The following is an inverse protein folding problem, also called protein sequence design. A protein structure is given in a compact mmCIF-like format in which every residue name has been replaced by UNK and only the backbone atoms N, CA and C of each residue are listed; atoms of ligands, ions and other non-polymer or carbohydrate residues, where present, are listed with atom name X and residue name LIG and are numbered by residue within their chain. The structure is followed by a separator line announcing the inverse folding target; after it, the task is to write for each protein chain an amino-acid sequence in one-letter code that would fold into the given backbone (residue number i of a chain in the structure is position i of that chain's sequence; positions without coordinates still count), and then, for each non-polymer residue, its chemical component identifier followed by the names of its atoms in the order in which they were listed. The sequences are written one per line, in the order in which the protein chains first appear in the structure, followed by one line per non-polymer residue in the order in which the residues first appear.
data_IF_535923464644
#
_entry.id   IF_535923464644
#
_cell.length_a   1.000
_cell.length_b   1.000
_cell.length_c   1.000
_cell.angle_alpha   90.00
_cell.angle_beta   90.00
_cell.angle_gamma   90.00
#
_symmetry.space_group_name_H-M   'P 1'
#
loop_
_entity.id
_entity.type
_entity.pdbx_description
1 polymer ?
#
# COMPACT_ATOMS: atom_id res chain seq x y z
N UNK A 1 3.27 45.41 -5.01
CA UNK A 1 2.23 45.41 -4.32
C UNK A 1 1.62 43.97 -4.07
N UNK A 2 1.33 43.38 -3.25
CA UNK A 2 0.36 41.52 -2.84
C UNK A 2 -1.02 42.57 -3.23
N UNK A 3 -1.61 41.45 -3.88
CA UNK A 3 -2.73 40.70 -3.55
C UNK A 3 -3.13 39.18 -3.80
N UNK A 4 -2.71 38.78 -2.73
CA UNK A 4 -2.95 37.31 -2.04
C UNK A 4 -4.69 37.06 -2.28
N UNK A 5 -5.44 35.88 -2.76
CA UNK A 5 -6.27 35.39 -2.90
C UNK A 5 -6.76 33.75 -2.77
N UNK A 6 -6.46 33.60 -1.55
CA UNK A 6 -7.45 32.55 -0.52
C UNK A 6 -7.78 30.99 -1.35
N UNK A 7 -6.69 30.05 -1.37
CA UNK A 7 -7.43 28.64 -1.37
C UNK A 7 -8.32 28.67 0.12
N UNK A 8 -9.47 28.18 -1.06
CA UNK A 8 -10.50 27.86 0.10
C UNK A 8 -9.80 26.31 0.52
N UNK A 9 -9.34 26.58 1.88
CA UNK A 9 -9.32 25.63 2.33
C UNK A 9 -10.66 24.92 2.71
N UNK A 10 -10.94 23.66 2.07
CA UNK A 10 -12.13 22.92 1.92
C UNK A 10 -11.14 21.96 3.37
N UNK A 11 -11.93 21.99 4.70
CA UNK A 11 -11.52 22.04 6.06
C UNK A 11 -12.28 20.15 6.16
N UNK A 12 -11.81 19.43 5.58
CA UNK A 12 -11.97 18.05 5.73
C UNK A 12 -11.95 17.65 6.95
N UNK A 13 -13.21 17.75 7.65
CA UNK A 13 -13.42 16.98 8.78
C UNK A 13 -12.51 16.34 9.18
N UNK A 14 -12.08 16.12 10.29
CA UNK A 14 -11.27 14.70 10.44
C UNK A 14 -12.14 13.78 11.37
N UNK A 15 -13.07 12.63 10.69
CA UNK A 15 -13.41 11.62 11.13
C UNK A 15 -12.08 11.27 11.18
N UNK A 16 -11.75 10.62 12.49
CA UNK A 16 -10.62 9.58 12.39
C UNK A 16 -10.77 8.38 11.58
N UNK A 17 -10.53 8.42 9.92
CA UNK A 17 -10.04 7.10 9.79
C UNK A 17 -8.71 6.85 10.06
N UNK A 18 -8.02 6.59 11.22
CA UNK A 18 -6.90 6.13 11.85
C UNK A 18 -6.43 5.23 10.89
N UNK A 19 -5.78 5.13 10.32
CA UNK A 19 -4.35 4.05 9.47
C UNK A 19 -5.10 2.59 8.73
N UNK A 20 -4.48 2.48 7.53
CA UNK A 20 -4.27 1.40 7.02
C UNK A 20 -3.43 0.33 8.43
N UNK A 21 -4.66 -0.62 9.32
CA UNK A 21 -3.87 -1.44 9.91
C UNK A 21 -3.98 -2.66 9.42
N UNK A 22 -2.33 -2.92 8.78
CA UNK A 22 -2.00 -4.46 8.83
C UNK A 22 -0.70 -4.43 9.72
N UNK A 23 -1.39 -5.16 10.77
CA UNK A 23 0.03 -6.09 12.24
C UNK A 23 -0.43 -7.80 11.55
N UNK A 24 0.83 -8.27 11.25
CA UNK A 24 1.44 -9.07 12.14
C UNK A 24 0.76 -10.36 12.94
N UNK A 25 0.45 -11.16 12.29
CA UNK A 25 0.40 -12.60 13.36
C UNK A 25 -1.16 -12.37 14.47
N UNK A 26 -1.40 -11.93 14.58
CA UNK A 26 -3.19 -11.61 15.16
C UNK A 26 -3.87 -11.67 14.35
N UNK A 27 -5.32 -12.72 14.52
CA UNK A 27 -6.51 -12.80 14.25
C UNK A 27 -7.22 -11.44 13.88
N UNK A 28 -6.81 -10.53 13.12
CA UNK A 28 -7.82 -9.14 12.93
C UNK A 28 -8.14 -9.57 11.61
N UNK A 29 -9.71 -9.08 11.51
CA UNK A 29 -10.52 -9.67 10.65
C UNK A 29 -10.43 -8.77 9.37
N UNK A 30 -9.94 -9.57 8.20
CA UNK A 30 -9.57 -8.52 7.06
C UNK A 30 -11.11 -8.05 6.20
N UNK A 31 -10.54 -6.96 6.42
CA UNK A 31 -12.03 -5.74 5.99
C UNK A 31 -12.10 -5.72 4.55
N UNK A 32 -13.32 -5.41 3.82
CA UNK A 32 -13.17 -5.27 2.46
C UNK A 32 -13.39 -3.67 2.23
N UNK A 33 -13.60 -3.23 1.21
CA UNK A 33 -13.80 -1.74 0.97
C UNK A 33 -14.69 -0.77 1.65
N UNK A 34 -15.66 -1.32 2.15
CA UNK A 34 -17.46 -0.85 2.54
C UNK A 34 -16.72 -0.97 4.28
N UNK A 35 -15.75 -1.48 4.75
CA UNK A 35 -14.86 -1.80 6.16
C UNK A 35 -15.67 -2.72 6.88
N UNK A 36 -16.00 -3.78 6.24
CA UNK A 36 -16.91 -4.83 6.72
C UNK A 36 -15.79 -6.06 6.87
N UNK A 37 -15.65 -7.40 8.05
CA UNK A 37 -14.85 -8.20 8.05
C UNK A 37 -15.36 -9.03 6.58
N UNK A 38 -14.55 -9.59 6.02
CA UNK A 38 -14.72 -10.54 5.00
C UNK A 38 -15.01 -12.10 6.14
N UNK A 39 -15.76 -12.59 5.28
CA UNK A 39 -16.60 -14.06 5.41
C UNK A 39 -15.24 -14.92 5.89
N UNK A 40 -15.06 -16.13 6.69
CA UNK A 40 -13.92 -16.79 6.83
C UNK A 40 -13.42 -17.97 5.86
N UNK A 41 -14.70 -18.41 4.76
CA UNK A 41 -14.22 -18.15 3.50
C UNK A 41 -13.50 -17.53 2.30
N UNK A 42 -13.82 -16.10 2.63
CA UNK A 42 -13.50 -15.63 1.47
C UNK A 42 -11.93 -15.02 2.09
N UNK A 43 -12.22 -15.22 4.08
CA UNK A 43 -10.49 -14.30 4.12
C UNK A 43 -9.61 -15.67 4.03
N UNK A 44 -10.13 -16.69 4.26
CA UNK A 44 -9.36 -18.28 3.96
C UNK A 44 -8.79 -17.99 2.24
N UNK A 45 -9.81 -17.85 1.27
CA UNK A 45 -9.21 -18.20 -0.14
C UNK A 45 -8.16 -16.23 -0.24
N UNK A 46 -9.05 -15.30 -0.08
CA UNK A 46 -7.83 -14.12 -0.09
C UNK A 46 -6.02 -14.55 0.50
N UNK A 47 -6.07 -14.98 1.51
CA UNK A 47 -4.82 -15.52 2.19
C UNK A 47 -3.83 -16.52 1.34
N UNK A 48 -4.53 -17.61 0.64
CA UNK A 48 -4.07 -18.64 -0.18
C UNK A 48 -3.52 -17.78 -1.63
N UNK A 49 -4.26 -16.86 -1.73
CA UNK A 49 -4.11 -16.28 -3.29
C UNK A 49 -2.63 -15.40 -2.97
N UNK A 50 -3.10 -14.50 -1.72
CA UNK A 50 -1.85 -13.44 -1.39
C UNK A 50 -0.51 -14.50 -1.43
N UNK A 51 -0.58 -15.52 -0.64
CA UNK A 51 0.48 -16.05 -0.24
C UNK A 51 0.98 -16.54 -2.07
N UNK A 52 0.35 -17.03 -2.51
CA UNK A 52 0.73 -17.37 -4.14
C UNK A 52 0.83 -16.23 -5.08
N UNK A 53 0.67 -15.10 -4.59
CA UNK A 53 1.12 -13.78 -5.64
C UNK A 53 2.53 -13.92 -4.87
N UNK A 54 2.62 -13.77 -3.50
CA UNK A 54 4.57 -13.59 -2.62
C UNK A 54 5.05 -14.37 -3.64
N UNK A 55 4.80 -15.62 -3.95
CA UNK A 55 5.27 -16.45 -3.77
C UNK A 55 5.82 -16.81 -5.59
N UNK A 56 5.01 -16.17 -6.56
CA UNK A 56 5.44 -15.60 -7.93
C UNK A 56 5.81 -14.62 -8.26
N UNK A 57 5.92 -13.37 -7.29
CA UNK A 57 6.60 -12.36 -7.38
C UNK A 57 8.08 -12.02 -6.31
N UNK A 58 8.27 -13.59 -5.81
CA UNK A 58 9.56 -13.99 -5.27
C UNK A 58 10.24 -14.81 -6.72
N UNK A 59 9.73 -15.41 -7.43
CA UNK A 59 9.74 -16.38 -8.52
C UNK A 59 10.42 -15.39 -9.40
N UNK A 60 9.75 -14.24 -10.15
CA UNK A 60 9.55 -13.25 -10.80
C UNK A 60 11.44 -12.76 -10.71
N UNK A 61 11.18 -11.75 -9.47
CA UNK A 61 12.07 -11.26 -8.95
C UNK A 61 13.93 -12.12 -9.42
N UNK A 62 13.20 -13.30 -8.79
CA UNK A 62 14.30 -14.25 -9.15
C UNK A 62 15.23 -14.25 -10.50
N UNK A 63 14.31 -14.46 -11.58
CA UNK A 63 14.64 -13.79 -12.54
C UNK A 63 15.21 -12.92 -13.57
N UNK A 64 14.94 -11.57 -12.89
CA UNK A 64 15.69 -10.73 -12.90
C UNK A 64 17.47 -10.64 -13.60
N UNK A 65 17.58 -10.20 -14.59
CA UNK A 65 19.14 -9.54 -14.84
C UNK A 65 19.72 -8.65 -13.60
N UNK A 66 20.77 -8.55 -13.38
CA UNK A 66 21.57 -7.32 -12.59
C UNK A 66 20.99 -5.91 -13.14
N UNK A 67 20.68 -5.32 -14.61
CA UNK A 67 20.25 -4.33 -14.86
C UNK A 67 18.89 -3.99 -14.43
N UNK A 68 18.13 -5.09 -14.12
CA UNK A 68 16.93 -5.41 -13.88
C UNK A 68 16.80 -5.14 -12.21
N UNK A 69 17.38 -5.62 -11.60
CA UNK A 69 17.63 -5.73 -9.96
C UNK A 69 18.02 -4.43 -9.46
N UNK A 70 19.06 -3.90 -10.13
CA UNK A 70 19.21 -2.19 -9.87
C UNK A 70 18.50 -1.17 -10.28
N UNK A 71 17.34 -1.12 -11.48
CA UNK A 71 16.06 -0.59 -11.71
C UNK A 71 14.91 -0.91 -10.67
N UNK A 72 14.83 -1.90 -10.39
CA UNK A 72 13.82 -2.49 -9.02
C UNK A 72 13.87 -1.73 -7.98
N UNK A 73 15.68 -2.37 -7.52
CA UNK A 73 16.27 -0.92 -6.61
C UNK A 73 16.24 0.33 -5.97
N UNK A 74 16.49 0.99 -7.25
CA UNK A 74 16.06 2.49 -7.86
C UNK A 74 14.66 2.67 -7.82
N UNK A 75 14.07 2.20 -8.08
CA UNK A 75 12.11 2.41 -8.13
C UNK A 75 11.70 2.53 -6.73
N UNK A 76 12.34 1.08 -5.54
CA UNK A 76 12.40 1.19 -4.31
C UNK A 76 12.85 2.38 -3.41
N UNK A 77 13.77 2.93 -3.88
CA UNK A 77 14.36 3.71 -3.07
C UNK A 77 13.47 5.46 -3.47
N UNK A 78 13.14 5.77 -4.80
CA UNK A 78 11.85 6.64 -5.10
C UNK A 78 10.71 6.63 -3.95
N UNK A 79 10.60 5.52 -4.03
CA UNK A 79 9.11 5.19 -3.67
C UNK A 79 9.62 5.16 -1.96
N UNK A 80 10.49 4.70 -1.34
CA UNK A 80 11.01 5.37 -0.08
C UNK A 80 10.94 7.18 0.03
N UNK A 81 11.58 7.38 -0.51
CA UNK A 81 11.49 9.21 -0.46
C UNK A 81 9.73 9.94 -0.55
N UNK A 82 9.16 9.43 -1.40
CA UNK A 82 7.91 9.68 -1.23
C UNK A 82 6.77 9.65 -0.22
N UNK A 83 7.28 7.76 0.21
CA UNK A 83 6.90 8.12 1.07
C UNK A 83 7.09 9.22 2.71
N UNK A 84 8.23 9.07 2.42
CA UNK A 84 9.18 10.56 3.48
C UNK A 84 8.39 11.48 3.55
N UNK A 85 8.15 12.52 2.14
CA UNK A 85 7.63 13.05 1.61
C UNK A 85 6.07 13.30 2.05
N UNK A 86 5.42 12.38 2.30
CA UNK A 86 3.59 12.27 2.47
C UNK A 86 3.71 11.82 3.72
N UNK A 87 4.75 11.45 4.72
CA UNK A 87 4.76 11.25 6.04
C UNK A 87 4.13 9.78 6.30
N UNK A 88 3.96 8.98 5.59
CA UNK A 88 3.76 7.75 5.15
C UNK A 88 4.62 7.18 6.55
N UNK A 89 3.90 6.30 7.29
CA UNK A 89 4.78 5.42 8.28
C UNK A 89 5.72 4.38 8.24
N UNK A 90 6.54 4.24 8.05
CA UNK A 90 7.58 2.92 8.01
C UNK A 90 7.38 1.80 7.80
N UNK A 91 5.92 1.59 8.88
CA UNK A 91 5.42 0.22 8.67
C UNK A 91 4.28 -0.05 7.55
N UNK A 92 4.06 1.03 7.09
CA UNK A 92 3.34 0.34 5.77
C UNK A 92 3.45 0.07 4.18
N UNK A 93 3.38 -0.92 4.37
CA UNK A 93 3.42 -1.91 3.03
C UNK A 93 2.73 -1.22 1.77
N UNK A 94 3.72 -0.39 1.19
CA UNK A 94 2.83 0.33 -0.10
C UNK A 94 2.24 -0.79 -0.95
N UNK A 95 1.02 -0.79 -0.90
CA UNK A 95 0.55 -1.65 -2.14
C UNK A 95 0.45 -1.31 -3.81
N UNK A 96 1.27 -1.38 -4.30
CA UNK A 96 1.04 -1.05 -5.54
C UNK A 96 0.03 -2.01 -6.64
N UNK A 97 -0.80 -1.25 -6.47
CA UNK A 97 -2.54 -1.90 -7.30
C UNK A 97 -2.11 -0.95 -8.71
N UNK A 98 -1.32 -2.11 -8.82
CA UNK A 98 -1.35 -1.72 -10.72
C UNK A 98 -2.62 -2.00 -11.26
N UNK A 99 -3.39 -0.44 -11.24
CA UNK A 99 -4.62 -0.59 -12.10
C UNK A 99 -4.29 -0.35 -13.69
N UNK A 100 -4.07 -1.80 -13.98
CA UNK A 100 -4.14 -2.35 -15.35
C UNK A 100 -5.54 -1.78 -15.65
N UNK A 101 -5.86 -0.73 -16.67
CA UNK A 101 -7.05 -0.48 -17.36
C UNK A 101 -7.03 -1.69 -18.44
#
# INVERSE_FOLDING_TARGET
MARITVVALLAFAMSTLALPQAPTGNNEPILDFQGNPLSKDKEAQFLKLEESAEQKEKQLVATFTKEQQEMDQDIQNKYSQLDAILGVPKNAKRQIRINSL
#
